data_IF_914139210222
#
_entry.id   IF_914139210222
#
_cell.length_a   1.000
_cell.length_b   1.000
_cell.length_c   1.000
_cell.angle_alpha   90.00
_cell.angle_beta   90.00
_cell.angle_gamma   90.00
#
_symmetry.space_group_name_H-M   'P 1'
#
loop_
_entity.id
_entity.type
_entity.pdbx_description
1 polymer ?
#
# COMPACT_ATOMS: atom_id res chain seq x y z
N UNK A 1 8.53 15.07 28.62
CA UNK A 1 7.76 14.71 28.46
C UNK A 1 7.02 14.30 26.93
N UNK A 2 6.61 15.68 26.14
CA UNK A 2 6.50 15.75 24.67
C UNK A 2 7.17 14.49 24.22
N UNK A 3 8.80 14.72 23.84
CA UNK A 3 9.43 13.11 23.30
C UNK A 3 8.77 12.30 23.44
N UNK A 4 8.17 11.58 24.63
CA UNK A 4 7.70 10.21 24.95
C UNK A 4 6.75 9.81 24.42
N UNK A 5 5.42 11.13 24.00
CA UNK A 5 4.26 10.65 23.95
C UNK A 5 4.36 11.31 22.05
N UNK A 6 5.42 11.68 21.70
CA UNK A 6 5.91 11.38 20.49
C UNK A 6 6.04 10.10 19.37
N UNK A 7 7.01 8.95 20.31
CA UNK A 7 7.66 7.65 20.31
C UNK A 7 6.43 7.04 20.32
N UNK A 8 5.35 6.96 21.18
CA UNK A 8 4.18 6.12 21.25
C UNK A 8 3.26 6.11 20.08
N UNK A 9 3.15 7.17 19.33
CA UNK A 9 2.33 7.48 18.24
C UNK A 9 3.17 6.35 17.46
N UNK A 10 4.29 7.10 16.37
CA UNK A 10 4.84 6.33 15.71
C UNK A 10 5.41 4.83 16.32
N UNK A 11 5.26 4.47 16.88
CA UNK A 11 5.19 2.94 17.41
C UNK A 11 3.86 2.37 16.89
N UNK A 12 2.82 2.64 17.25
CA UNK A 12 1.85 2.05 16.82
C UNK A 12 1.29 2.35 15.23
N UNK A 13 2.61 3.35 14.39
CA UNK A 13 2.38 2.93 13.13
C UNK A 13 3.04 2.24 12.29
N UNK A 14 4.30 2.29 13.13
CA UNK A 14 5.74 1.22 12.69
C UNK A 14 5.23 0.01 12.46
N UNK A 15 4.72 -0.89 13.15
CA UNK A 15 4.32 -2.32 12.65
C UNK A 15 3.79 -2.33 11.16
N UNK A 16 2.54 -1.33 11.30
CA UNK A 16 1.83 -1.49 10.26
C UNK A 16 2.36 -0.88 9.10
N UNK A 17 3.34 0.05 8.92
CA UNK A 17 3.91 0.44 8.08
C UNK A 17 4.87 -0.63 7.24
N UNK A 18 5.66 -1.43 8.71
CA UNK A 18 7.12 -2.52 8.30
C UNK A 18 6.03 -3.80 7.57
N UNK A 19 4.75 -3.78 7.86
CA UNK A 19 4.02 -4.76 7.01
C UNK A 19 3.72 -4.39 5.80
N UNK A 20 3.15 -3.55 5.50
CA UNK A 20 2.74 -2.87 4.09
C UNK A 20 4.03 -2.91 3.36
N UNK A 21 5.32 -2.63 3.90
CA UNK A 21 6.42 -2.87 3.25
C UNK A 21 7.21 -4.41 2.69
N UNK A 22 6.93 -5.39 3.63
CA UNK A 22 7.21 -6.56 3.55
C UNK A 22 6.36 -7.26 3.01
N UNK A 23 5.28 -6.85 2.69
CA UNK A 23 4.03 -7.14 1.82
C UNK A 23 4.12 -6.73 0.18
N UNK A 24 4.59 -5.34 0.37
CA UNK A 24 5.01 -4.50 -1.10
C UNK A 24 5.95 -5.10 -1.73
N UNK A 25 7.10 -5.72 -0.71
CA UNK A 25 8.34 -6.04 -1.28
C UNK A 25 8.50 -8.03 -1.37
N UNK A 26 7.74 -8.62 -1.27
CA UNK A 26 7.82 -10.15 -0.60
C UNK A 26 8.91 -10.41 0.21
N UNK A 27 9.04 -9.87 1.37
CA UNK A 27 10.19 -10.39 1.99
C UNK A 27 10.03 -11.24 3.67
N UNK A 28 10.12 -13.02 3.72
CA UNK A 28 9.15 -13.39 4.51
C UNK A 28 10.34 -13.78 5.47
N UNK A 29 11.75 -12.96 5.93
CA UNK A 29 12.30 -13.76 6.75
C UNK A 29 12.56 -13.85 8.27
N UNK A 30 12.15 -12.64 8.73
CA UNK A 30 12.20 -12.22 9.95
C UNK A 30 10.49 -11.68 10.70
N UNK A 31 9.08 -11.91 9.71
CA UNK A 31 8.40 -11.77 10.38
C UNK A 31 7.30 -12.92 11.01
N UNK A 32 6.13 -13.14 12.08
CA UNK A 32 5.68 -14.09 12.16
C UNK A 32 4.65 -15.06 11.14
N UNK A 33 4.54 -16.16 11.66
CA UNK A 33 4.07 -17.38 10.44
C UNK A 33 2.68 -16.67 9.56
N UNK A 34 1.87 -15.71 10.18
CA UNK A 34 0.60 -15.67 9.77
C UNK A 34 1.17 -14.57 8.73
N UNK A 35 1.88 -13.25 8.66
CA UNK A 35 2.40 -12.90 7.77
C UNK A 35 2.95 -13.13 6.54
N UNK A 36 3.92 -14.09 7.04
CA UNK A 36 4.25 -14.99 5.68
C UNK A 36 3.55 -15.60 4.95
N UNK A 37 2.66 -16.56 5.47
CA UNK A 37 1.67 -17.38 5.19
C UNK A 37 0.49 -16.20 3.74
N UNK A 38 0.56 -15.05 4.53
CA UNK A 38 -0.35 -13.72 3.85
C UNK A 38 0.35 -13.42 2.60
N UNK A 39 1.72 -13.25 3.28
CA UNK A 39 2.62 -12.94 1.51
C UNK A 39 2.87 -13.57 0.60
N UNK A 40 2.98 -15.38 0.99
CA UNK A 40 2.91 -16.37 -0.03
C UNK A 40 1.27 -16.56 -0.85
N UNK A 41 0.44 -16.58 -0.35
CA UNK A 41 -0.75 -16.69 -0.56
C UNK A 41 -0.69 -15.88 -1.42
N UNK A 42 -1.29 -14.39 -1.40
CA UNK A 42 -1.30 -13.62 -1.92
C UNK A 42 -0.30 -13.55 -3.45
N UNK A 43 0.75 -14.14 -3.58
CA UNK A 43 1.51 -14.05 -4.90
C UNK A 43 0.73 -15.37 -5.87
N UNK A 44 0.52 -16.73 -4.90
CA UNK A 44 -0.08 -17.69 -5.07
C UNK A 44 -1.73 -17.20 -5.87
N UNK A 45 -2.43 -16.67 -5.30
CA UNK A 45 -3.83 -15.91 -5.64
C UNK A 45 -3.93 -14.94 -6.48
N UNK A 46 -2.87 -14.25 -6.73
CA UNK A 46 -2.54 -13.28 -7.87
C UNK A 46 -2.28 -14.22 -9.44
N UNK A 47 -1.74 -14.75 -8.85
CA UNK A 47 -0.99 -16.03 -10.36
C UNK A 47 -2.36 -16.88 -10.78
N UNK A 48 -2.95 -17.28 -9.74
CA UNK A 48 -3.72 -17.95 -10.30
C UNK A 48 -5.13 -16.79 -10.64
N UNK A 49 -5.13 -15.60 -10.28
CA UNK A 49 -6.42 -14.77 -10.92
C UNK A 49 -6.35 -14.71 -12.25
N UNK A 50 -4.96 -14.43 -12.73
CA UNK A 50 -4.48 -14.03 -13.97
C UNK A 50 -4.44 -15.13 -14.86
N UNK A 51 -4.44 -16.08 -14.34
CA UNK A 51 -4.53 -17.56 -15.39
C UNK A 51 -6.08 -18.00 -15.38
N UNK A 52 -6.39 -17.75 -14.73
CA UNK A 52 -8.22 -18.23 -14.60
C UNK A 52 -9.16 -16.86 -15.12
N UNK A 53 -9.17 -15.53 -15.19
CA UNK A 53 -9.32 -14.36 -16.14
C UNK A 53 -9.12 -14.80 -17.32
N UNK A 54 -7.90 -15.13 -17.51
CA UNK A 54 -7.53 -15.25 -19.06
C UNK A 54 -8.07 -16.32 -19.42
N UNK A 55 -8.02 -17.78 -19.10
CA UNK A 55 -8.86 -18.80 -19.23
C UNK A 55 -9.98 -19.11 -19.61
N UNK A 56 -10.91 -18.13 -18.65
CA UNK A 56 -12.18 -17.45 -18.18
C UNK A 56 -12.85 -16.62 -19.62
N UNK A 57 -11.82 -15.40 -20.28
CA UNK A 57 -11.89 -14.46 -21.04
C UNK A 57 -11.91 -15.58 -22.37
N UNK A 58 -10.75 -16.29 -22.40
CA UNK A 58 -10.77 -17.34 -23.53
C UNK A 58 -12.04 -18.44 -24.31
N UNK A 59 -12.37 -18.82 -23.22
CA UNK A 59 -13.61 -19.85 -23.10
C UNK A 59 -14.84 -18.96 -23.15
N UNK A 60 -15.16 -17.54 -22.94
CA UNK A 60 -16.16 -16.67 -23.27
C UNK A 60 -16.33 -15.79 -23.73
N UNK A 61 -15.04 -15.54 -24.91
CA UNK A 61 -15.47 -14.63 -26.14
C UNK A 61 -16.06 -15.36 -27.33
N UNK A 62 -16.96 -15.18 -27.51
CA UNK A 62 -17.89 -15.77 -28.50
C UNK A 62 -17.85 -14.34 -29.70
N UNK A 63 -16.73 -13.74 -30.00
CA UNK A 63 -16.91 -12.57 -31.15
C UNK A 63 -17.39 -11.69 -30.16
N UNK A 64 -18.16 -11.53 -29.33
CA UNK A 64 -19.05 -10.43 -28.69
C UNK A 64 -18.70 -9.87 -27.21
N UNK A 65 -18.54 -8.41 -27.05
CA UNK A 65 -18.17 -7.91 -25.97
C UNK A 65 -19.36 -7.73 -25.13
N UNK A 66 -19.23 -8.97 -24.01
CA UNK A 66 -20.40 -8.55 -23.34
C UNK A 66 -19.85 -8.05 -21.66
N UNK A 67 -20.52 -8.00 -20.79
CA UNK A 67 -20.82 -6.72 -19.67
C UNK A 67 -19.67 -7.62 -18.75
N UNK A 68 -19.92 -9.15 -18.55
CA UNK A 68 -18.75 -10.14 -17.98
C UNK A 68 -17.73 -10.34 -18.35
N UNK A 69 -17.43 -10.26 -20.22
CA UNK A 69 -15.94 -9.99 -20.64
C UNK A 69 -15.69 -8.98 -19.79
N UNK A 70 -16.23 -7.99 -20.14
CA UNK A 70 -15.25 -6.26 -19.73
C UNK A 70 -15.03 -6.36 -18.03
N UNK A 71 -15.71 -7.04 -17.23
CA UNK A 71 -15.53 -7.20 -15.93
C UNK A 71 -14.33 -8.13 -15.63
N UNK A 72 -13.83 -9.32 -16.35
CA UNK A 72 -13.21 -10.07 -16.27
C UNK A 72 -11.78 -9.66 -17.42
N UNK A 73 -11.69 -8.52 -18.14
CA UNK A 73 -10.56 -7.71 -18.45
C UNK A 73 -10.13 -6.72 -17.14
N UNK A 74 -11.26 -5.96 -16.53
CA UNK A 74 -10.56 -6.07 -15.27
C UNK A 74 -10.37 -5.54 -14.51
N UNK A 75 -10.69 -7.22 -13.66
CA UNK A 75 -10.39 -8.52 -13.15
C UNK A 75 -8.54 -8.52 -13.52
N UNK A 76 -8.61 -9.08 -14.72
CA UNK A 76 -7.41 -9.28 -15.04
C UNK A 76 -6.21 -8.26 -14.82
N UNK A 77 -6.51 -6.70 -15.64
CA UNK A 77 -5.90 -6.00 -15.47
C UNK A 77 -5.20 -5.78 -13.89
N UNK A 78 -6.19 -5.40 -13.13
CA UNK A 78 -5.87 -5.80 -11.69
C UNK A 78 -4.98 -6.37 -10.86
N UNK A 79 -4.91 -7.92 -11.13
CA UNK A 79 -4.19 -8.61 -11.33
C UNK A 79 -3.04 -8.67 -11.92
N UNK A 80 -2.76 -7.82 -13.11
CA UNK A 80 -1.32 -7.76 -13.37
C UNK A 80 -1.11 -6.55 -12.88
N UNK A 81 -1.47 -5.80 -12.37
CA UNK A 81 -1.18 -4.12 -12.25
C UNK A 81 -0.48 -4.66 -10.61
N UNK A 82 -1.26 -5.44 -9.81
CA UNK A 82 -0.59 -6.31 -8.45
C UNK A 82 0.97 -6.58 -8.81
N UNK A 83 1.08 -7.25 -9.64
CA UNK A 83 2.47 -8.30 -9.98
C UNK A 83 3.43 -7.92 -10.51
N UNK A 84 2.89 -6.19 -11.35
CA UNK A 84 3.72 -5.79 -11.68
C UNK A 84 4.34 -4.49 -10.61
N UNK A 85 3.56 -3.97 -9.52
CA UNK A 85 3.84 -3.35 -8.52
C UNK A 85 5.14 -4.31 -7.70
N UNK A 86 4.58 -5.63 -7.28
CA UNK A 86 5.19 -6.56 -6.73
C UNK A 86 6.55 -6.85 -7.07
N UNK A 87 6.76 -6.52 -8.41
CA UNK A 87 8.24 -6.97 -8.92
C UNK A 87 9.08 -5.79 -9.14
N UNK A 88 8.22 -4.35 -8.85
CA UNK A 88 8.65 -2.96 -9.03
C UNK A 88 9.20 -2.78 -7.55
N UNK A 89 8.53 -3.27 -6.51
CA UNK A 89 8.62 -3.04 -5.46
C UNK A 89 10.07 -4.14 -4.35
N UNK A 90 9.93 -4.74 -5.32
CA UNK A 90 11.48 -5.85 -4.58
C UNK A 90 12.06 -5.62 -5.42
N UNK A 91 12.36 -5.19 -6.53
CA UNK A 91 13.63 -4.52 -7.36
C UNK A 91 13.94 -3.47 -6.35
N UNK A 92 12.63 -2.61 -6.30
CA UNK A 92 13.45 -1.17 -5.64
C UNK A 92 13.36 -1.37 -4.29
N UNK A 93 13.39 -2.87 -3.59
CA UNK A 93 13.65 -2.81 -1.86
C UNK A 93 14.49 -1.92 -1.32
N UNK A 94 15.91 -2.39 -1.97
CA UNK A 94 16.65 -1.52 -0.62
C UNK A 94 16.80 0.19 -0.55
N UNK A 95 15.77 0.56 -1.55
CA UNK A 95 15.50 2.01 -1.51
C UNK A 95 14.46 2.55 -0.48
N UNK A 96 13.24 1.56 -0.83
CA UNK A 96 12.08 1.36 0.01
C UNK A 96 12.69 1.38 1.65
N UNK A 97 13.94 0.78 2.18
CA UNK A 97 14.29 -0.07 2.94
C UNK A 97 14.98 1.07 3.64
N UNK A 98 15.87 1.99 2.76
CA UNK A 98 16.97 3.15 3.09
C UNK A 98 15.85 4.23 3.34
N UNK A 99 14.58 4.64 2.57
CA UNK A 99 13.92 5.67 3.24
C UNK A 99 13.38 5.12 4.17
N UNK A 100 12.68 4.06 4.57
CA UNK A 100 12.22 3.16 6.11
C UNK A 100 13.25 3.97 7.13
N UNK A 101 14.61 3.58 6.95
CA UNK A 101 15.48 3.86 7.64
C UNK A 101 15.80 5.74 8.28
N UNK A 102 15.75 6.28 7.43
CA UNK A 102 15.55 7.30 7.16
C UNK A 102 14.40 7.83 7.96
N UNK A 103 13.23 7.46 7.50
CA UNK A 103 12.37 7.75 8.09
C UNK A 103 12.53 7.62 9.70
N UNK A 104 12.95 6.44 10.17
CA UNK A 104 13.13 6.12 11.39
C UNK A 104 14.34 7.25 12.00
N UNK A 105 15.29 7.26 11.46
CA UNK A 105 16.27 8.10 12.16
C UNK A 105 15.73 9.48 12.43
N UNK A 106 14.91 10.07 11.31
CA UNK A 106 14.40 11.45 11.66
C UNK A 106 13.25 11.32 13.27
N UNK A 107 13.00 10.23 13.14
CA UNK A 107 12.88 10.09 14.57
C UNK A 107 12.75 10.48 15.93
N UNK A 108 14.60 9.64 15.42
CA UNK A 108 15.45 9.34 16.75
C UNK A 108 16.44 10.68 17.10
N UNK A 109 16.59 11.32 16.15
CA UNK A 109 18.00 12.37 16.30
C UNK A 109 17.36 13.61 15.54
N UNK A 110 17.44 14.65 16.56
CA UNK A 110 16.94 16.20 16.22
C UNK A 110 18.10 17.18 17.14
N UNK A 111 19.46 17.54 16.69
CA UNK A 111 19.85 18.38 17.42
C UNK A 111 19.58 19.60 17.75
N UNK A 112 18.44 20.75 16.57
CA UNK A 112 17.88 21.44 17.34
C UNK A 112 16.75 21.63 18.09
N UNK A 113 16.23 22.02 19.28
CA UNK A 113 15.17 22.28 19.87
C UNK A 113 14.50 22.82 19.37
N UNK A 114 14.22 23.69 18.62
CA UNK A 114 13.08 24.83 18.39
C UNK A 114 12.51 23.80 17.06
N UNK A 115 13.43 23.59 15.87
CA UNK A 115 13.03 22.69 14.41
C UNK A 115 12.21 21.40 15.03
N UNK A 116 12.82 20.62 16.77
CA UNK A 116 12.52 19.63 16.79
C UNK A 116 11.23 19.98 17.48
N UNK A 117 10.61 21.10 18.07
CA UNK A 117 9.06 21.29 18.78
C UNK A 117 7.98 21.48 17.04
N UNK A 118 8.70 21.90 16.08
CA UNK A 118 7.97 22.13 14.89
C UNK A 118 7.73 21.16 14.24
N UNK A 119 8.76 20.09 14.13
CA UNK A 119 9.03 18.62 13.32
C UNK A 119 8.14 17.61 14.13
N UNK A 120 7.73 18.09 15.40
CA UNK A 120 7.52 17.07 16.06
C UNK A 120 5.59 17.41 16.20
N UNK A 121 5.15 18.34 16.49
CA UNK A 121 3.69 19.22 15.81
C UNK A 121 3.13 18.57 14.72
N UNK A 122 3.95 19.10 13.56
CA UNK A 122 3.63 18.38 12.25
C UNK A 122 3.60 16.68 12.31
N UNK A 123 4.97 16.65 12.65
CA UNK A 123 4.38 14.66 12.83
C UNK A 123 3.29 14.44 13.17
N UNK A 124 3.00 14.23 14.53
CA UNK A 124 1.43 14.22 15.47
C UNK A 124 0.45 14.56 14.53
N UNK A 125 0.66 15.40 13.77
CA UNK A 125 -0.45 15.86 12.86
C UNK A 125 -1.32 15.02 11.39
N UNK A 126 0.32 14.74 11.30
CA UNK A 126 0.42 13.64 10.12
C UNK A 126 -0.10 12.65 10.21
N UNK A 127 0.81 11.88 11.42
CA UNK A 127 0.14 10.25 12.08
C UNK A 127 -1.52 10.19 12.16
N UNK A 128 -2.17 11.66 12.86
CA UNK A 128 -3.28 11.37 13.14
C UNK A 128 -4.17 11.50 11.40
N UNK A 129 -4.01 12.28 10.60
CA UNK A 129 -4.22 11.94 9.11
C UNK A 129 -4.30 11.05 9.14
N UNK A 130 -3.29 10.06 8.52
CA UNK A 130 -2.69 9.09 8.15
C UNK A 130 -3.39 7.93 8.96
N UNK A 131 -3.38 7.68 10.05
CA UNK A 131 -4.59 6.82 11.14
C UNK A 131 -5.99 6.86 10.83
N UNK A 132 -6.63 7.97 10.97
CA UNK A 132 -7.80 8.29 9.98
C UNK A 132 -8.14 8.09 8.58
N UNK A 133 -6.75 8.03 8.02
CA UNK A 133 -6.98 7.49 6.36
C UNK A 133 -6.76 6.10 6.44
N UNK A 134 -6.41 5.78 6.89
CA UNK A 134 -6.02 4.22 7.51
C UNK A 134 -7.76 3.71 7.90
N UNK A 135 -8.17 4.35 8.84
CA UNK A 135 -9.61 3.79 9.48
C UNK A 135 -10.63 3.73 8.15
N UNK A 136 -10.64 4.74 7.54
CA UNK A 136 -11.53 5.07 6.41
C UNK A 136 -11.39 4.39 5.19
N UNK A 137 -10.02 3.90 5.25
CA UNK A 137 -9.94 3.19 3.36
C UNK A 137 -10.02 1.60 3.86
N UNK A 138 -9.40 1.83 5.24
CA UNK A 138 -10.01 0.37 5.46
C UNK A 138 -11.38 -0.55 5.97
N UNK A 139 -12.40 0.30 6.20
CA UNK A 139 -13.99 0.07 6.05
C UNK A 139 -14.33 0.65 4.72
N UNK A 140 -13.42 1.09 3.68
CA UNK A 140 -14.33 1.28 2.20
C UNK A 140 -13.84 -0.13 1.86
N UNK A 141 -12.80 -0.63 1.75
CA UNK A 141 -11.95 -1.76 1.40
C UNK A 141 -13.09 -2.88 1.60
N UNK A 142 -13.45 -2.89 2.90
CA UNK A 142 -14.16 -3.72 3.31
C UNK A 142 -16.06 -4.00 2.79
N UNK A 143 -16.25 -2.56 2.76
CA UNK A 143 -18.01 -2.35 2.15
C UNK A 143 -17.70 -2.55 0.44
N UNK A 144 -16.67 -2.37 -0.26
CA UNK A 144 -16.37 -2.58 -1.66
C UNK A 144 -16.27 -4.36 -2.24
N UNK A 145 -15.57 -4.50 -1.07
CA UNK A 145 -14.91 -6.34 -1.39
C UNK A 145 -16.59 -6.76 -0.81
N UNK A 146 -17.45 -6.72 -0.01
CA UNK A 146 -18.39 -7.04 0.78
C UNK A 146 -19.47 -6.45 -0.51
N UNK A 147 -19.81 -5.84 -1.04
CA UNK A 147 -20.85 -5.69 -2.07
C UNK A 147 -20.37 -5.79 -3.79
N UNK A 148 -18.73 -5.89 -4.02
CA UNK A 148 -18.53 -6.86 -5.17
C UNK A 148 -18.85 -8.27 -5.19
N UNK A 149 -18.48 -9.12 -3.74
CA UNK A 149 -18.87 -10.34 -3.55
C UNK A 149 -20.24 -10.65 -3.95
N UNK A 150 -21.52 -9.89 -2.76
CA UNK A 150 -23.17 -10.06 -3.18
C UNK A 150 -23.20 -9.77 -4.25
N UNK A 151 -22.55 -9.00 -5.26
CA UNK A 151 -23.40 -8.48 -6.92
C UNK A 151 -23.07 -9.65 -7.70
N UNK A 152 -21.84 -9.90 -7.47
CA UNK A 152 -21.39 -11.13 -8.29
C UNK A 152 -22.47 -12.81 -7.65
N UNK A 153 -22.64 -13.06 -6.95
CA UNK A 153 -23.60 -13.85 -5.76
C UNK A 153 -25.07 -13.59 -6.23
N UNK A 154 -25.49 -12.96 -6.71
CA UNK A 154 -26.34 -12.29 -7.16
C UNK A 154 -26.52 -12.79 -8.97
N UNK A 155 -25.57 -12.39 -9.61
CA UNK A 155 -26.01 -12.59 -10.85
C UNK A 155 -25.60 -14.00 -11.19
N UNK A 156 -24.91 -15.21 -10.34
CA UNK A 156 -24.52 -16.41 -10.21
C UNK A 156 -23.84 -16.68 -11.30
N UNK A 157 -24.05 -17.44 -12.42
CA UNK A 157 -22.76 -17.95 -13.71
C UNK A 157 -22.70 -16.72 -14.23
N UNK A 158 -23.29 -15.72 -14.21
CA UNK A 158 -23.03 -14.84 -15.35
C UNK A 158 -21.93 -13.88 -14.57
N UNK A 159 -21.89 -13.84 -13.12
CA UNK A 159 -20.87 -13.46 -12.33
C UNK A 159 -19.82 -13.89 -11.93
N UNK A 160 -19.11 -15.28 -12.86
CA UNK A 160 -18.08 -15.85 -12.60
C UNK A 160 -16.99 -15.16 -13.45
N UNK A 161 -16.00 -14.02 -12.95
CA UNK A 161 -15.03 -13.63 -14.06
C UNK A 161 -14.00 -14.60 -13.92
N UNK A 162 -13.53 -15.52 -13.49
CA UNK A 162 -12.33 -16.10 -12.84
C UNK A 162 -12.89 -17.72 -13.01
N UNK A 163 -12.36 -18.39 -14.24
CA UNK A 163 -12.54 -19.60 -14.18
C UNK A 163 -11.26 -20.65 -13.56
N UNK A 164 -11.47 -21.46 -12.58
CA UNK A 164 -9.97 -22.23 -12.57
C UNK A 164 -10.27 -23.70 -13.44
N UNK A 165 -8.83 -23.68 -14.46
CA UNK A 165 -9.16 -24.62 -14.94
C UNK A 165 -8.75 -25.96 -15.34
N UNK A 166 -8.80 -26.35 -13.76
CA UNK A 166 -8.56 -27.84 -13.19
C UNK A 166 -10.54 -28.41 -12.81
N UNK A 167 -11.37 -27.07 -12.46
CA UNK A 167 -12.68 -27.78 -12.54
C UNK A 167 -13.75 -28.17 -13.61
N UNK A 168 -13.94 -28.74 -13.32
CA UNK A 168 -14.93 -28.91 -14.71
C UNK A 168 -16.25 -28.58 -14.53
N UNK A 169 -17.12 -27.58 -16.00
CA UNK A 169 -18.11 -26.82 -15.86
C UNK A 169 -19.08 -27.75 -15.23
N UNK A 170 -19.61 -28.91 -15.88
CA UNK A 170 -20.65 -29.67 -15.47
C UNK A 170 -20.66 -30.17 -13.60
N UNK A 171 -19.83 -29.71 -13.04
CA UNK A 171 -20.04 -30.06 -11.61
C UNK A 171 -20.90 -29.12 -11.12
N UNK A 172 -21.78 -29.71 -10.26
CA UNK A 172 -23.06 -29.45 -9.85
C UNK A 172 -22.79 -28.17 -8.93
N UNK A 173 -21.64 -27.85 -8.07
CA UNK A 173 -21.61 -26.65 -7.26
C UNK A 173 -20.21 -25.99 -8.09
N UNK A 174 -20.27 -26.13 -9.09
CA UNK A 174 -19.14 -25.20 -9.98
C UNK A 174 -19.23 -23.51 -9.87
N UNK A 175 -20.26 -23.32 -10.29
CA UNK A 175 -20.61 -21.42 -9.58
C UNK A 175 -20.34 -21.15 -8.15
N UNK A 176 -20.57 -21.78 -7.25
CA UNK A 176 -20.78 -21.65 -5.76
C UNK A 176 -19.01 -21.46 -5.31
N UNK A 177 -18.35 -22.53 -5.79
CA UNK A 177 -16.82 -22.77 -5.76
C UNK A 177 -16.25 -21.28 -6.37
N UNK A 178 -17.05 -21.20 -7.74
CA UNK A 178 -15.78 -20.08 -8.84
C UNK A 178 -16.42 -18.58 -8.24
N UNK A 179 -17.44 -18.53 -7.17
CA UNK A 179 -17.37 -17.21 -6.73
C UNK A 179 -16.73 -17.38 -5.26
N UNK A 180 -16.86 -18.33 -4.36
CA UNK A 180 -15.72 -18.57 -3.42
C UNK A 180 -14.66 -18.04 -3.58
N UNK A 181 -13.62 -18.37 -4.87
CA UNK A 181 -12.41 -18.24 -5.23
C UNK A 181 -12.24 -17.41 -5.73
N UNK A 182 -13.06 -16.44 -6.48
CA UNK A 182 -13.40 -14.81 -6.96
C UNK A 182 -13.21 -14.09 -5.33
N UNK A 183 -14.03 -14.61 -4.42
CA UNK A 183 -14.00 -14.05 -3.03
C UNK A 183 -12.72 -13.55 -2.84
N UNK A 184 -12.39 -15.13 -2.41
CA UNK A 184 -10.93 -14.95 -1.76
C UNK A 184 -9.63 -14.69 -2.49
N UNK A 185 -9.90 -14.57 -3.85
CA UNK A 185 -8.65 -13.64 -4.73
C UNK A 185 -9.14 -12.02 -4.64
N UNK A 186 -10.25 -11.63 -4.28
CA UNK A 186 -10.64 -10.50 -4.69
C UNK A 186 -10.18 -9.77 -3.11
N UNK A 187 -10.78 -10.15 -2.21
CA UNK A 187 -10.05 -9.84 -0.82
C UNK A 187 -8.83 -9.81 -0.43
N UNK A 188 -7.91 -10.77 -0.95
CA UNK A 188 -6.44 -11.03 -1.43
C UNK A 188 -5.74 -9.62 -1.88
N UNK A 189 -6.61 -9.35 -2.92
CA UNK A 189 -6.12 -8.49 -4.05
C UNK A 189 -6.28 -7.29 -3.46
N UNK A 190 -7.24 -6.68 -3.15
CA UNK A 190 -8.03 -5.49 -2.23
C UNK A 190 -6.81 -5.43 -1.21
N UNK A 191 -6.57 -5.78 -0.21
CA UNK A 191 -6.13 -5.67 1.33
C UNK A 191 -4.48 -5.31 0.69
N UNK A 192 -4.08 -6.16 -0.53
CA UNK A 192 -2.89 -5.87 -1.06
C UNK A 192 -2.48 -5.01 -1.53
N UNK A 193 -3.59 -4.12 -2.69
CA UNK A 193 -3.60 -2.73 -2.50
C UNK A 193 -3.62 -1.77 -1.73
N UNK A 194 -4.45 -2.08 -0.79
CA UNK A 194 -4.54 -0.89 -0.07
C UNK A 194 -3.24 -0.95 1.61
N UNK A 195 -2.55 -2.07 1.83
CA UNK A 195 -1.72 -1.80 2.75
C UNK A 195 -0.50 -1.33 1.62
N UNK A 196 -0.37 -1.82 0.49
CA UNK A 196 0.83 -1.61 -0.26
C UNK A 196 0.71 0.40 -0.80
N UNK A 197 -0.18 0.27 -1.05
CA UNK A 197 -0.67 1.62 -1.35
C UNK A 197 -0.56 2.88 -0.22
N UNK A 198 -1.12 2.38 1.08
CA UNK A 198 -0.95 3.33 1.78
C UNK A 198 0.26 3.79 2.77
N UNK A 199 1.35 2.05 2.51
CA UNK A 199 2.70 2.69 2.99
C UNK A 199 3.36 3.42 2.03
N UNK A 200 3.51 3.49 0.31
CA UNK A 200 3.60 4.21 -0.12
C UNK A 200 3.60 5.85 0.08
N UNK A 201 2.07 6.10 0.12
CA UNK A 201 1.90 7.20 0.32
C UNK A 201 2.66 7.71 1.80
N UNK A 202 2.50 7.12 2.81
CA UNK A 202 2.83 7.16 3.93
C UNK A 202 4.57 7.90 3.78
N UNK A 203 5.71 6.88 2.57
CA UNK A 203 6.96 7.09 2.87
C UNK A 203 6.85 8.29 1.73
N UNK A 204 5.82 9.11 0.92
CA UNK A 204 6.31 9.61 -0.02
C UNK A 204 5.81 11.36 0.22
N UNK A 205 4.63 10.82 1.62
CA UNK A 205 4.65 12.22 2.10
C UNK A 205 5.65 12.50 3.48
N UNK A 206 6.08 11.76 4.00
CA UNK A 206 7.90 11.75 4.59
C UNK A 206 8.37 12.12 4.43
N UNK A 207 8.89 11.50 2.32
CA UNK A 207 9.92 12.00 1.98
C UNK A 207 10.24 13.93 1.35
N UNK A 208 8.69 14.14 1.49
CA UNK A 208 8.29 15.51 0.84
C UNK A 208 8.34 16.49 2.20
N UNK A 209 8.19 15.85 2.77
CA UNK A 209 8.37 16.63 4.42
C UNK A 209 10.07 17.01 5.06
N UNK A 210 10.69 16.37 4.75
CA UNK A 210 12.24 16.17 4.62
C UNK A 210 12.52 17.17 3.74
N UNK A 211 11.91 17.54 2.97
CA UNK A 211 12.86 17.90 1.56
C UNK A 211 12.32 19.34 1.51
N UNK A 212 11.01 19.58 2.36
CA UNK A 212 10.49 20.89 2.51
C UNK A 212 11.28 21.64 3.83
N UNK A 213 11.67 20.53 4.81
CA UNK A 213 12.45 20.93 6.12
C UNK A 213 13.96 20.96 5.73
N UNK A 214 14.82 20.55 4.88
CA UNK A 214 16.48 21.00 4.21
C UNK A 214 16.27 22.40 3.44
N UNK A 215 14.65 22.23 3.00
CA UNK A 215 14.85 23.92 2.16
C UNK A 215 14.56 25.21 3.00
N UNK A 216 14.19 24.84 4.29
CA UNK A 216 13.98 26.07 4.91
C UNK A 216 15.35 26.28 5.81
N UNK A 217 16.07 25.14 6.11
CA UNK A 217 16.67 25.31 7.08
C UNK A 217 18.19 26.12 6.24
N UNK A 218 18.19 25.53 4.98
CA UNK A 218 19.08 26.31 4.15
C UNK A 218 18.82 27.69 3.82
N UNK A 219 17.41 27.88 3.73
CA UNK A 219 17.41 29.57 3.81
C UNK A 219 17.89 30.00 5.08
N UNK A 220 17.89 29.08 6.24
CA UNK A 220 17.57 30.35 7.35
C UNK A 220 19.50 30.54 7.61
N UNK A 221 19.88 29.21 7.07
CA UNK A 221 21.73 29.30 6.85
C UNK A 221 22.16 30.53 6.64
N UNK A 222 21.24 30.70 4.64
CA UNK A 222 21.76 32.01 4.25
C UNK A 222 21.14 33.31 4.18
N UNK A 223 20.21 33.37 5.35
CA UNK A 223 20.09 34.62 6.01
C UNK A 223 20.78 34.68 6.94
N UNK A 224 21.37 33.88 8.10
CA UNK A 224 21.85 34.47 9.17
C UNK A 224 23.16 34.48 8.36
N UNK A 225 23.77 33.75 7.49
CA UNK A 225 25.23 34.31 7.23
C UNK A 225 24.92 35.71 6.39
N UNK A 226 23.71 36.35 5.64
CA UNK A 226 23.73 37.54 5.63
C UNK A 226 23.50 38.45 6.37
N UNK A 227 23.25 38.13 7.37
CA UNK A 227 22.63 39.68 8.66
C UNK A 227 24.23 39.60 8.82
N UNK A 228 25.30 38.47 9.33
CA UNK A 228 26.61 38.39 9.76
C UNK A 228 27.93 39.20 8.95
N UNK A 229 27.68 38.90 7.40
CA UNK A 229 27.81 40.01 6.29
C UNK A 229 27.91 41.24 6.45
N UNK A 230 26.18 41.51 6.86
CA UNK A 230 25.98 43.11 6.80
C UNK A 230 26.65 43.69 7.94
N UNK A 231 26.65 42.69 9.12
CA UNK A 231 27.19 43.56 10.26
C UNK A 231 28.69 43.77 10.13
N UNK A 232 29.28 42.90 9.15
CA UNK A 232 30.84 43.44 9.37
C UNK A 232 31.29 44.00 8.36
N UNK A 233 30.31 44.70 7.37
CA UNK A 233 30.78 45.73 6.59
C UNK A 233 29.69 46.85 7.12
N UNK A 234 29.45 46.95 8.19
CA UNK A 234 28.67 48.08 8.99
C UNK A 234 30.04 48.53 10.08
N UNK A 235 31.25 47.84 10.38
CA UNK A 235 32.30 47.98 11.26
C UNK A 235 33.19 48.12 10.97
N UNK A 236 32.98 48.64 9.21
CA UNK A 236 34.62 49.37 8.40
C UNK A 236 34.06 50.63 8.17
#
# INVERSE_FOLDING_TARGET
MALQHHLQHYNKIKPLLQLGISIATYYPTTEPLWQRFFIKTQLISTMLGVLGTLFNIVNTFDGQFTGNLAMSLMFFVVCVQVSSRTVLMRYHRNNVLELLDKVQSLHNNFENKELNAIAEKNLIKFSNIWATCFKIGKTSVFVTAGSFIVANAIKGKSGVLVQIPFIPNDFYYFTELMLFFQSIFGAFTASYLFYTDLSIAFLDLKSWQRQTFSTITFWQTKIRFRKILTFLESLQ
#
